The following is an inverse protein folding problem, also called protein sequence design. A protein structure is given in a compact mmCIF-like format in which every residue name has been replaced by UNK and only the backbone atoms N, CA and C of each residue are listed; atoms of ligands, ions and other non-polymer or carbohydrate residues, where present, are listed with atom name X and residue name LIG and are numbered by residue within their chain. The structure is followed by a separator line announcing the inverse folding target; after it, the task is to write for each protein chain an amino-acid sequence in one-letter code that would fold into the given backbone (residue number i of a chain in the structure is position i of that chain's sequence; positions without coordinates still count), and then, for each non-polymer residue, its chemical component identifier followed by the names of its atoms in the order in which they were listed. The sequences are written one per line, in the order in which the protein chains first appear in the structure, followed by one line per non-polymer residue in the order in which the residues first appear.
data_IF_916650882814
#
_entry.id   IF_916650882814
#
_cell.length_a   1.000
_cell.length_b   1.000
_cell.length_c   1.000
_cell.angle_alpha   90.00
_cell.angle_beta   90.00
_cell.angle_gamma   90.00
#
_symmetry.space_group_name_H-M   'P 1'
#
loop_
_entity.id
_entity.type
_entity.pdbx_description
1 polymer ?
#
# COMPACT_ATOMS: atom_id res chain seq x y z
N UNK A 1 18.78 6.25 -21.15
CA UNK A 1 17.68 5.59 -20.75
C UNK A 1 17.36 4.68 -21.15
N UNK A 2 16.84 4.49 -22.24
CA UNK A 2 16.55 2.99 -22.85
C UNK A 2 17.85 1.85 -22.69
N UNK A 3 19.14 2.06 -22.69
CA UNK A 3 20.12 1.26 -22.79
C UNK A 3 19.93 0.40 -21.22
N UNK A 4 19.55 1.27 -19.94
CA UNK A 4 19.13 0.91 -18.96
C UNK A 4 18.53 -0.84 -18.64
N UNK A 5 16.95 -0.45 -19.99
CA UNK A 5 15.92 -1.27 -19.64
C UNK A 5 16.49 -2.24 -20.47
N UNK A 6 17.48 -2.93 -21.21
CA UNK A 6 17.55 -3.92 -22.45
C UNK A 6 18.75 -4.41 -21.45
N UNK A 7 19.64 -4.32 -20.57
CA UNK A 7 20.26 -4.97 -19.53
C UNK A 7 19.40 -5.62 -18.02
N UNK A 8 18.49 -5.11 -18.09
CA UNK A 8 17.45 -5.54 -17.22
C UNK A 8 16.70 -6.66 -18.00
N UNK A 9 16.74 -7.32 -19.21
CA UNK A 9 16.46 -7.98 -20.07
C UNK A 9 17.04 -9.27 -20.52
N UNK A 10 18.33 -8.97 -19.90
CA UNK A 10 19.34 -10.14 -20.29
C UNK A 10 20.09 -11.05 -19.11
N UNK A 11 19.04 -10.88 -17.88
CA UNK A 11 19.47 -11.75 -17.11
C UNK A 11 18.41 -12.88 -16.98
N UNK A 12 18.51 -13.97 -17.03
CA UNK A 12 17.37 -15.13 -16.99
C UNK A 12 16.53 -15.72 -18.02
N UNK A 13 17.33 -16.47 -18.67
CA UNK A 13 16.70 -17.47 -19.87
C UNK A 13 15.10 -18.36 -19.81
N UNK A 14 14.70 -17.66 -18.95
CA UNK A 14 13.31 -18.48 -18.06
C UNK A 14 11.72 -17.55 -18.04
N UNK A 15 11.33 -17.95 -18.95
CA UNK A 15 9.95 -16.98 -18.79
C UNK A 15 9.03 -16.56 -17.57
N UNK A 16 9.63 -17.06 -16.69
CA UNK A 16 9.35 -16.68 -15.25
C UNK A 16 9.78 -15.47 -14.71
N UNK A 17 10.58 -14.79 -14.96
CA UNK A 17 11.37 -13.25 -14.47
C UNK A 17 10.42 -12.17 -15.25
N UNK A 18 10.04 -12.15 -16.17
CA UNK A 18 9.21 -11.49 -16.25
C UNK A 18 7.71 -11.73 -15.90
N UNK A 19 7.43 -12.61 -15.69
CA UNK A 19 6.25 -13.26 -14.97
C UNK A 19 6.18 -12.32 -13.46
N UNK A 20 7.02 -12.88 -12.95
CA UNK A 20 7.50 -12.03 -11.46
C UNK A 20 7.71 -10.50 -11.58
N UNK A 21 7.98 -9.94 -12.49
CA UNK A 21 7.31 -8.37 -12.66
C UNK A 21 6.83 -7.98 -12.61
N UNK A 22 5.58 -8.77 -13.70
CA UNK A 22 4.42 -8.64 -13.91
C UNK A 22 3.39 -8.82 -12.82
N UNK A 23 3.57 -9.67 -11.91
CA UNK A 23 2.78 -10.09 -10.57
C UNK A 23 3.15 -9.19 -9.91
N UNK A 24 4.72 -8.78 -9.45
CA UNK A 24 5.06 -7.60 -8.69
C UNK A 24 4.13 -6.43 -8.75
N UNK A 25 4.10 -5.68 -10.47
CA UNK A 25 3.51 -4.30 -10.68
C UNK A 25 1.91 -4.25 -10.88
N UNK A 26 1.63 -5.71 -10.88
CA UNK A 26 0.07 -5.75 -10.21
C UNK A 26 -0.35 -5.78 -9.23
N UNK A 27 0.46 -6.36 -8.16
CA UNK A 27 0.53 -6.43 -6.77
C UNK A 27 0.22 -4.74 -6.50
N UNK A 28 1.60 -4.48 -6.35
CA UNK A 28 1.28 -2.63 -6.70
C UNK A 28 0.30 -1.89 -6.49
N UNK A 29 -0.18 -2.24 -8.20
CA UNK A 29 -1.76 -1.68 -8.26
C UNK A 29 -2.86 -1.78 -7.44
N UNK A 30 -2.77 -3.08 -7.66
CA UNK A 30 -4.10 -3.67 -6.31
C UNK A 30 -4.05 -3.29 -4.98
N UNK A 31 -2.92 -3.41 -4.48
CA UNK A 31 -2.61 -2.86 -3.09
C UNK A 31 -2.93 -1.33 -3.16
N UNK A 32 -1.84 -0.60 -4.12
CA UNK A 32 -2.37 1.10 -4.08
C UNK A 32 -3.33 1.43 -4.38
N UNK A 33 -4.03 1.17 -5.36
CA UNK A 33 -5.13 1.85 -6.17
C UNK A 33 -6.68 1.79 -5.43
N UNK A 34 -7.08 1.31 -4.78
CA UNK A 34 -7.73 0.77 -4.29
C UNK A 34 -7.85 2.32 -3.05
N UNK A 35 -6.97 2.88 -2.44
CA UNK A 35 -7.21 3.93 -1.44
C UNK A 35 -7.66 4.84 -1.81
N UNK A 36 -7.65 5.13 -3.08
CA UNK A 36 -7.71 6.46 -3.83
C UNK A 36 -9.33 6.47 -3.93
N UNK A 37 -10.38 5.17 -3.63
CA UNK A 37 -11.70 5.36 -3.68
C UNK A 37 -12.25 5.33 -2.10
N UNK A 38 -11.54 5.29 -1.33
CA UNK A 38 -11.81 5.68 0.25
C UNK A 38 -11.71 6.81 0.46
N UNK A 39 -10.96 8.24 -0.38
CA UNK A 39 -11.05 9.41 -0.34
C UNK A 39 -12.64 9.82 -0.55
N UNK A 40 -13.41 9.89 -1.44
CA UNK A 40 -15.18 9.90 -1.64
C UNK A 40 -15.77 9.31 -0.59
N UNK A 41 -15.44 7.82 0.11
CA UNK A 41 -15.80 7.19 0.56
C UNK A 41 -16.02 8.02 2.34
N UNK A 42 -14.57 8.45 2.34
CA UNK A 42 -15.07 9.44 3.97
C UNK A 42 -16.17 10.43 3.97
N UNK A 43 -16.43 10.85 2.89
CA UNK A 43 -17.60 11.91 2.88
C UNK A 43 -19.01 11.35 2.79
N UNK A 44 -19.05 10.24 2.58
CA UNK A 44 -19.98 9.56 2.38
C UNK A 44 -20.10 8.96 3.99
N UNK A 45 -18.95 8.66 4.66
CA UNK A 45 -18.76 8.29 5.88
C UNK A 45 -19.51 9.72 6.98
N UNK A 46 -19.43 10.74 6.88
CA UNK A 46 -19.66 11.76 7.40
C UNK A 46 -21.35 11.78 7.50
N UNK A 47 -21.98 11.56 6.64
CA UNK A 47 -23.34 11.66 6.50
C UNK A 47 -24.53 10.40 6.59
N UNK A 48 -23.69 9.32 6.59
CA UNK A 48 -24.38 8.25 6.37
C UNK A 48 -24.57 7.40 7.93
N UNK A 49 -25.90 7.08 7.93
CA UNK A 49 -26.30 6.78 9.23
C UNK A 49 -26.84 4.99 9.22
N UNK A 50 -27.50 4.46 10.71
CA UNK A 50 -27.43 3.12 10.68
C UNK A 50 -27.26 1.95 9.73
N UNK A 51 -28.00 1.54 9.31
CA UNK A 51 -27.29 0.27 8.01
C UNK A 51 -26.27 0.62 7.16
N UNK A 52 -26.55 2.19 6.53
CA UNK A 52 -25.76 2.70 5.38
C UNK A 52 -24.76 2.88 5.78
N UNK A 53 -24.73 3.16 7.22
CA UNK A 53 -22.80 4.12 7.98
C UNK A 53 -22.07 2.52 8.08
N UNK A 54 -22.76 1.09 8.52
CA UNK A 54 -22.43 -0.05 8.48
C UNK A 54 -21.70 -0.42 7.19
N UNK A 55 -22.57 -0.09 6.27
CA UNK A 55 -22.08 -0.87 4.62
C UNK A 55 -20.86 0.01 4.23
N UNK A 56 -20.67 1.11 4.32
CA UNK A 56 -19.66 2.05 4.43
C UNK A 56 -18.47 1.24 4.58
N UNK A 57 -18.84 1.22 6.37
CA UNK A 57 -17.59 0.83 7.11
C UNK A 57 -17.04 -0.48 6.97
N UNK A 58 -17.76 -1.31 6.20
CA UNK A 58 -17.69 -2.78 5.52
C UNK A 58 -16.88 -3.30 4.15
N UNK A 59 -17.48 -2.01 3.42
CA UNK A 59 -16.52 -1.93 1.86
C UNK A 59 -14.96 -0.89 2.39
N UNK A 60 -15.26 0.09 3.27
CA UNK A 60 -13.60 0.34 3.60
C UNK A 60 -12.58 -0.94 3.95
N UNK A 61 -13.28 -1.43 4.82
CA UNK A 61 -12.74 -2.84 5.48
C UNK A 61 -12.19 -3.69 4.53
N UNK A 62 -12.91 -3.85 3.43
CA UNK A 62 -12.65 -4.70 2.49
C UNK A 62 -11.35 -4.22 1.71
N UNK A 63 -11.42 -3.06 1.28
CA UNK A 63 -10.82 -2.57 0.80
C UNK A 63 -8.85 -2.39 1.37
N UNK A 64 -9.34 -1.66 2.97
CA UNK A 64 -8.19 -2.32 3.45
C UNK A 64 -7.01 -3.89 3.74
N UNK A 65 -8.57 -5.01 3.56
CA UNK A 65 -8.22 -6.05 3.48
C UNK A 65 -7.27 -6.69 2.35
N UNK A 66 -8.06 -5.82 1.17
CA UNK A 66 -7.49 -6.54 -0.30
C UNK A 66 -6.03 -5.78 -0.16
N UNK A 67 -5.99 -4.29 -0.27
CA UNK A 67 -4.44 -3.54 0.02
C UNK A 67 -3.73 -4.73 0.61
N UNK A 68 -4.01 -5.29 2.45
CA UNK A 68 -3.07 -6.08 2.44
C UNK A 68 -2.76 -7.48 2.19
N UNK A 69 -3.43 -8.10 1.28
CA UNK A 69 -3.30 -9.30 0.68
C UNK A 69 -2.75 -8.91 -0.34
N UNK A 70 -2.87 -8.33 -1.09
CA UNK A 70 -1.80 -7.15 -2.44
C UNK A 70 -0.61 -7.70 -1.91
N UNK A 71 -0.59 -6.82 -1.12
CA UNK A 71 0.73 -6.04 -0.49
C UNK A 71 1.39 -7.05 0.16
N UNK A 72 1.03 -8.48 0.68
CA UNK A 72 1.79 -9.63 0.81
C UNK A 72 2.58 -10.07 -0.07
N UNK A 73 2.14 -10.12 -1.22
CA UNK A 73 2.23 -10.68 -2.53
C UNK A 73 3.17 -9.70 -3.75
N UNK A 74 2.93 -8.45 -3.33
CA UNK A 74 4.32 -6.85 -3.56
C UNK A 74 5.61 -7.29 -2.99
N UNK A 75 5.35 -7.65 -1.67
CA UNK A 75 6.59 -8.23 -0.97
C UNK A 75 7.22 -9.14 -1.27
N UNK A 76 6.49 -10.32 -1.05
CA UNK A 76 6.83 -11.97 -1.34
C UNK A 76 7.93 -11.70 -2.68
N UNK A 77 6.72 -11.05 -4.08
CA UNK A 77 7.36 -11.09 -5.40
C UNK A 77 8.79 -9.85 -5.88
N UNK A 78 8.64 -9.15 -5.05
CA UNK A 78 9.82 -8.12 -4.95
C UNK A 78 11.14 -8.55 -4.19
N UNK A 79 10.84 -9.69 -3.01
CA UNK A 79 12.32 -10.19 -2.48
C UNK A 79 12.49 -11.25 -3.39
N UNK A 80 11.68 -11.90 -4.08
CA UNK A 80 11.93 -13.27 -4.78
C UNK A 80 12.91 -12.27 -6.63
N UNK A 81 12.61 -10.95 -6.49
CA UNK A 81 12.60 -10.26 -7.99
C UNK A 81 14.19 -9.66 -7.14
N UNK A 82 14.51 -9.34 -6.04
CA UNK A 82 15.84 -9.39 -5.53
C UNK A 82 16.85 -9.99 -5.59
N UNK A 83 16.03 -11.58 -5.02
CA UNK A 83 17.55 -12.30 -5.12
C UNK A 83 17.79 -12.78 -6.22
N UNK A 84 16.58 -13.30 -7.39
CA UNK A 84 17.18 -13.85 -8.31
C UNK A 84 17.38 -12.94 -9.71
N UNK A 85 17.33 -10.84 -9.43
CA UNK A 85 18.46 -10.00 -9.79
C UNK A 85 20.32 -9.87 -9.48
N UNK A 86 20.09 -10.81 -8.15
CA UNK A 86 21.82 -10.81 -7.80
C UNK A 86 21.85 -8.93 -7.02
N UNK A 87 20.54 -8.42 -6.68
CA UNK A 87 20.56 -6.87 -5.94
C UNK A 87 21.57 -7.06 -4.79
N UNK A 88 22.53 -6.42 -4.32
CA UNK A 88 23.23 -5.89 -2.96
C UNK A 88 22.10 -5.41 -1.91
N UNK A 89 21.96 -6.16 -1.06
CA UNK A 89 20.84 -5.86 -0.11
C UNK A 89 21.64 -4.04 0.78
N UNK A 90 22.25 -3.57 0.78
CA UNK A 90 22.90 -2.51 0.71
C UNK A 90 22.88 -1.46 0.40
N UNK A 91 22.14 -1.63 -0.98
CA UNK A 91 21.39 -0.82 -1.93
C UNK A 91 20.63 0.39 -1.23
N UNK A 92 20.78 1.98 -1.65
CA UNK A 92 20.53 2.86 -0.82
C UNK A 92 18.58 2.51 -1.07
N UNK A 93 18.03 2.45 -2.33
CA UNK A 93 16.41 2.29 -2.17
C UNK A 93 15.82 1.52 -2.15
N UNK A 94 16.88 -0.30 -1.96
CA UNK A 94 16.55 -0.79 -1.63
C UNK A 94 15.89 -1.24 0.16
N UNK A 95 17.37 -0.75 0.65
CA UNK A 95 16.83 -0.63 2.12
C UNK A 95 16.22 -0.06 3.11
N UNK A 96 15.84 1.55 1.78
CA UNK A 96 14.85 2.72 1.89
C UNK A 96 13.77 2.25 1.50
N UNK A 97 13.48 1.16 1.02
CA UNK A 97 11.87 0.55 0.32
C UNK A 97 11.51 -0.36 1.77
N UNK A 98 12.53 -1.37 2.51
CA UNK A 98 11.89 -2.28 3.18
C UNK A 98 11.47 -1.35 4.47
N UNK A 99 12.19 -0.06 4.79
CA UNK A 99 11.74 0.56 5.96
C UNK A 99 10.71 1.13 5.85
N UNK A 100 10.36 1.83 4.67
CA UNK A 100 9.46 2.44 4.23
C UNK A 100 8.14 1.85 4.59
N UNK A 101 8.01 0.16 3.60
CA UNK A 101 7.38 -0.87 3.72
C UNK A 101 7.17 -1.42 5.23
N UNK A 102 8.09 -1.75 6.02
CA UNK A 102 7.75 -2.24 7.30
C UNK A 102 6.80 -1.13 7.84
N UNK A 103 6.97 -0.02 8.46
CA UNK A 103 6.61 1.53 8.44
C UNK A 103 5.38 1.47 8.06
N UNK A 104 5.40 1.18 6.67
CA UNK A 104 3.86 1.31 6.14
C UNK A 104 2.59 0.22 6.56
N UNK A 105 3.14 -1.14 6.51
CA UNK A 105 2.57 -2.43 7.09
C UNK A 105 2.12 -2.08 8.65
N UNK A 106 2.70 -1.78 9.44
CA UNK A 106 2.54 -1.33 11.24
C UNK A 106 1.63 -0.31 11.06
N UNK A 107 1.81 0.92 10.48
CA UNK A 107 0.93 1.69 10.43
C UNK A 107 -0.37 1.80 10.12
N UNK A 108 -0.68 0.84 8.86
CA UNK A 108 -1.86 0.70 8.30
C UNK A 108 -2.33 -0.61 9.69
N UNK A 109 -2.17 -1.52 10.03
CA UNK A 109 -2.50 -2.26 11.08
C UNK A 109 -3.15 -1.72 12.25
N UNK A 110 -2.45 -0.70 12.79
CA UNK A 110 -2.64 -0.08 13.94
C UNK A 110 -3.53 1.39 13.54
N UNK A 111 -3.60 2.25 12.66
CA UNK A 111 -3.76 3.48 12.39
C UNK A 111 -5.86 2.82 11.47
N UNK A 112 -5.60 2.26 10.82
CA UNK A 112 -7.81 1.64 10.27
C UNK A 112 -8.33 0.95 10.85
N UNK A 113 -7.79 -0.34 11.53
CA UNK A 113 -8.32 -1.07 11.83
C UNK A 113 -8.76 -1.11 13.68
N UNK A 114 -8.40 -0.58 14.14
CA UNK A 114 -8.91 -0.05 15.41
C UNK A 114 -10.18 1.10 15.53
N UNK A 115 -9.40 2.08 14.31
CA UNK A 115 -10.37 3.64 14.27
C UNK A 115 -11.68 2.86 13.89
N UNK A 116 -11.54 1.72 12.73
CA UNK A 116 -13.09 1.58 11.83
C UNK A 116 -14.05 0.88 12.94
N UNK A 117 -13.09 0.00 13.88
CA UNK A 117 -13.91 -0.48 14.93
C UNK A 117 -14.64 0.34 15.80
N UNK A 118 -13.86 1.33 16.46
CA UNK A 118 -14.55 2.46 17.27
C UNK A 118 -15.52 3.19 17.16
N UNK A 119 -15.64 3.19 15.37
CA UNK A 119 -16.67 4.32 14.55
C UNK A 119 -18.03 3.29 14.34
N UNK A 120 -17.37 1.95 14.79
CA UNK A 120 -19.05 1.19 14.66
C UNK A 120 -19.36 1.13 15.89
N UNK A 121 -18.51 1.55 16.60
CA UNK A 121 -19.39 1.44 18.17
C UNK A 121 -19.51 2.52 18.84
N UNK A 122 -19.40 3.27 18.31
CA UNK A 122 -19.16 5.07 18.65
C UNK A 122 -20.59 5.77 18.22
N UNK A 123 -20.72 6.53 19.72
CA UNK A 123 -21.80 7.21 19.71
C UNK A 123 -22.13 8.38 18.92
N UNK A 124 -22.79 8.97 18.55
CA UNK A 124 -22.91 10.20 17.80
C UNK A 124 -21.91 11.53 17.72
N UNK A 125 -21.73 11.65 18.68
CA UNK A 125 -20.57 12.72 19.60
C UNK A 125 -19.56 12.36 19.36
N UNK A 126 -18.74 11.65 19.36
CA UNK A 126 -17.09 10.81 19.11
C UNK A 126 -17.10 10.75 17.74
N UNK A 127 -18.12 10.40 16.87
CA UNK A 127 -17.64 10.18 15.54
C UNK A 127 -16.87 11.08 14.53
N UNK A 128 -17.18 12.19 14.78
CA UNK A 128 -16.95 13.55 14.15
C UNK A 128 -14.90 14.00 14.07
N UNK A 129 -14.03 13.20 15.15
CA UNK A 129 -12.94 12.95 15.80
C UNK A 129 -12.71 11.80 15.28
N UNK A 130 -13.17 10.78 15.52
CA UNK A 130 -12.73 9.42 14.74
C UNK A 130 -12.70 9.74 13.33
N UNK A 131 -13.76 10.24 12.70
CA UNK A 131 -13.84 10.44 11.30
C UNK A 131 -12.43 11.54 10.79
N UNK A 132 -12.34 12.33 11.85
CA UNK A 132 -11.35 13.18 11.27
C UNK A 132 -9.65 12.12 11.54
N UNK A 133 -9.36 11.80 12.38
CA UNK A 133 -8.57 10.33 12.69
C UNK A 133 -7.97 9.47 11.48
N UNK A 134 -9.27 8.66 11.34
CA UNK A 134 -9.55 7.80 9.89
C UNK A 134 -9.38 8.49 8.57
N UNK A 135 -9.34 10.14 8.06
CA UNK A 135 -9.17 10.72 7.35
C UNK A 135 -7.78 10.79 7.62
N UNK A 136 -7.16 11.69 8.19
CA UNK A 136 -5.51 12.14 8.53
C UNK A 136 -4.60 10.54 8.20
N UNK A 137 -5.05 9.34 8.82
CA UNK A 137 -4.91 8.09 8.91
C UNK A 137 -4.48 7.89 7.37
N UNK A 138 -5.77 8.31 6.74
CA UNK A 138 -5.67 7.58 4.61
C UNK A 138 -4.63 8.14 4.10
N UNK A 139 -4.94 9.34 4.58
CA UNK A 139 -4.04 10.95 3.76
C UNK A 139 -2.67 10.91 4.22
N UNK A 140 -1.63 10.28 5.34
CA UNK A 140 -0.54 9.98 5.73
C UNK A 140 -0.31 8.44 5.19
N UNK A 141 -1.17 7.48 5.04
CA UNK A 141 -0.72 6.59 4.37
C UNK A 141 -0.71 6.44 2.79
N UNK A 142 -1.32 7.16 1.94
CA UNK A 142 -1.56 7.14 0.62
C UNK A 142 -0.08 8.22 0.59
N UNK A 143 0.47 9.19 1.39
CA UNK A 143 2.04 9.91 1.31
C UNK A 143 3.13 8.59 1.24
N UNK A 144 2.85 8.13 2.29
CA UNK A 144 3.88 6.88 2.56
C UNK A 144 3.57 5.95 1.16
N UNK A 145 2.49 5.76 0.57
CA UNK A 145 2.68 4.90 -0.36
C UNK A 145 3.32 5.74 -1.62
N UNK A 146 3.15 7.09 -2.14
CA UNK A 146 3.68 7.25 -3.12
C UNK A 146 5.20 7.58 -2.71
N UNK A 147 5.75 7.75 -1.65
CA UNK A 147 7.07 7.61 -1.22
C UNK A 147 7.51 6.76 -1.62
N UNK A 148 6.87 5.50 -1.55
CA UNK A 148 7.30 4.40 -1.69
C UNK A 148 7.46 3.93 -2.77
N UNK A 149 6.64 4.01 -3.39
CA UNK A 149 6.50 4.83 -5.36
C UNK A 149 7.60 4.56 -5.79
N UNK A 150 7.59 6.53 -5.48
CA UNK A 150 9.05 6.83 -5.63
C UNK A 150 10.35 6.47 -5.43
N UNK A 151 10.48 5.75 -4.40
CA UNK A 151 11.92 4.93 -4.17
C UNK A 151 12.29 4.53 -5.28
N UNK A 152 10.85 3.41 -5.35
CA UNK A 152 11.43 1.83 -6.76
C UNK A 152 11.41 2.84 -7.89
N UNK A 153 10.56 4.21 -7.90
CA UNK A 153 10.86 4.30 -9.60
C UNK A 153 12.14 5.01 -10.09
N UNK A 154 12.63 5.67 -8.85
CA UNK A 154 13.72 6.93 -9.03
C UNK A 154 15.24 6.00 -8.54
N UNK A 155 14.96 5.40 -8.11
CA UNK A 155 16.09 4.39 -7.42
C UNK A 155 17.21 5.27 -6.71
N UNK A 156 16.92 6.64 -6.07
CA UNK A 156 17.95 7.51 -5.81
C UNK A 156 19.36 6.74 -5.11
N UNK A 157 20.71 6.98 -5.53
CA UNK A 157 21.75 6.99 -4.70
C UNK A 157 21.80 8.30 -3.06
N UNK A 158 20.98 7.44 -2.16
CA UNK A 158 20.92 8.20 -1.44
C UNK A 158 22.45 7.86 -0.25
N UNK A 159 23.70 7.16 -0.69
CA UNK A 159 24.61 6.91 -0.23
C UNK A 159 25.44 6.08 -0.97
#
# INVERSE_FOLDING_TARGET
MLHCFIHLFKFGGSILYPWLVFVHAVSALVSIGPFIVLIPMLGKLRTAEGSLLHAYLDSFQFVVRLSKHSGHVLVISGLLLMWLGEWPWKTPWIAGTFIVLFGSLFFMARAFSPTIRRLRQSEPYDRTALLKKLSRSLYVYLFILVVMLWLMMMKPALW
#
